data_IF_013817161887
#
_entry.id   IF_013817161887
#
_cell.length_a   1.000
_cell.length_b   1.000
_cell.length_c   1.000
_cell.angle_alpha   90.00
_cell.angle_beta   90.00
_cell.angle_gamma   90.00
#
_symmetry.space_group_name_H-M   'P 1'
#
loop_
_entity.id
_entity.type
_entity.pdbx_description
1 polymer ?
#
# COMPACT_ATOMS: atom_id res chain seq x y z
N UNK A 1 14.29 24.19 5.70
CA UNK A 1 13.00 24.45 5.87
C UNK A 1 12.34 23.50 7.25
N UNK A 2 11.29 24.20 7.84
CA UNK A 2 11.00 24.17 8.97
C UNK A 2 10.32 22.41 8.46
N UNK A 3 9.69 20.83 9.34
CA UNK A 3 9.21 20.51 8.98
C UNK A 3 7.87 20.52 8.65
N UNK A 4 7.69 21.39 9.80
CA UNK A 4 5.87 21.81 10.01
C UNK A 4 5.35 22.60 8.55
N UNK A 5 6.20 23.52 7.82
CA UNK A 5 5.97 23.98 6.47
C UNK A 5 5.67 23.12 5.81
N UNK A 6 6.70 21.82 5.56
CA UNK A 6 6.79 21.09 4.39
C UNK A 6 5.32 20.00 4.75
N UNK A 7 5.05 20.19 5.62
CA UNK A 7 3.74 19.24 6.10
C UNK A 7 2.27 19.85 5.64
N UNK A 8 2.30 21.08 5.99
CA UNK A 8 1.64 22.29 5.76
C UNK A 8 1.00 22.42 3.98
N UNK A 9 2.13 22.58 3.87
CA UNK A 9 2.49 22.60 1.89
C UNK A 9 1.76 21.56 1.10
N UNK A 10 2.32 20.03 2.25
CA UNK A 10 1.65 18.96 1.38
C UNK A 10 -0.04 18.63 1.42
N UNK A 11 -0.69 18.89 2.90
CA UNK A 11 -1.23 18.84 2.81
C UNK A 11 -2.50 19.80 1.96
N UNK A 12 -1.71 20.83 1.82
CA UNK A 12 -2.77 22.22 0.95
C UNK A 12 -2.34 21.29 -0.30
N UNK A 13 -1.39 20.87 -1.10
CA UNK A 13 -1.45 20.38 -2.34
C UNK A 13 -2.37 19.01 -2.72
N UNK A 14 -2.54 18.16 -1.62
CA UNK A 14 -3.23 17.33 -1.69
C UNK A 14 -4.73 17.51 -1.51
N UNK A 15 -5.30 18.74 -0.81
CA UNK A 15 -6.68 18.68 -0.42
C UNK A 15 -7.07 19.55 -1.58
N UNK A 16 -5.94 20.40 -2.28
CA UNK A 16 -5.96 21.02 -3.41
C UNK A 16 -6.47 20.20 -4.97
N UNK A 17 -5.79 18.88 -4.56
CA UNK A 17 -5.61 18.11 -5.68
C UNK A 17 -6.89 17.14 -5.78
N UNK A 18 -7.49 16.81 -4.77
CA UNK A 18 -8.70 16.25 -4.20
C UNK A 18 -9.89 17.09 -4.66
N UNK A 19 -9.95 17.90 -4.30
CA UNK A 19 -11.04 19.11 -4.57
C UNK A 19 -11.41 19.65 -6.37
N UNK A 20 -9.91 19.34 -6.64
CA UNK A 20 -10.30 20.26 -8.30
C UNK A 20 -9.99 18.78 -9.06
N UNK A 21 -9.04 17.93 -9.07
CA UNK A 21 -8.18 16.96 -9.87
C UNK A 21 -9.54 15.79 -9.53
N UNK A 22 -9.66 15.17 -8.25
CA UNK A 22 -10.28 14.39 -8.07
C UNK A 22 -11.89 14.84 -8.41
N UNK A 23 -12.35 15.90 -8.44
CA UNK A 23 -13.74 16.51 -8.89
C UNK A 23 -14.03 15.90 -10.49
N UNK A 24 -12.34 16.27 -11.05
CA UNK A 24 -12.70 17.07 -12.20
C UNK A 24 -12.78 14.93 -12.87
N UNK A 25 -11.86 14.15 -12.20
CA UNK A 25 -11.90 13.07 -12.69
C UNK A 25 -13.28 12.74 -12.49
N UNK A 26 -13.87 12.38 -11.34
CA UNK A 26 -14.95 12.17 -11.17
C UNK A 26 -15.95 12.42 -12.41
N UNK A 27 -15.95 13.69 -13.07
CA UNK A 27 -17.25 14.02 -13.61
C UNK A 27 -16.95 13.76 -14.76
N UNK A 28 -15.40 13.38 -14.91
CA UNK A 28 -14.97 12.86 -16.78
C UNK A 28 -15.42 11.62 -16.82
N UNK A 29 -15.43 10.31 -15.65
CA UNK A 29 -15.72 9.25 -15.67
C UNK A 29 -17.33 8.89 -15.38
N UNK A 30 -17.81 10.17 -15.42
CA UNK A 30 -19.77 10.04 -15.23
C UNK A 30 -20.05 9.01 -14.38
N UNK A 31 -19.43 9.38 -12.96
CA UNK A 31 -19.55 8.77 -12.06
C UNK A 31 -20.80 9.75 -11.30
N UNK A 32 -22.01 8.80 -10.66
CA UNK A 32 -23.66 9.70 -10.68
C UNK A 32 -23.43 9.26 -8.99
N UNK A 33 -23.09 10.36 -8.57
CA UNK A 33 -23.22 10.19 -6.72
C UNK A 33 -25.03 9.63 -6.22
N UNK A 34 -25.61 9.53 -7.02
CA UNK A 34 -26.96 9.06 -6.40
C UNK A 34 -27.40 7.37 -7.37
N UNK A 35 -26.51 6.79 -7.90
CA UNK A 35 -26.59 5.71 -8.44
C UNK A 35 -26.54 4.58 -7.35
N UNK A 36 -27.35 3.56 -7.09
CA UNK A 36 -27.28 2.65 -6.18
C UNK A 36 -26.06 1.79 -6.67
N UNK A 37 -24.82 1.34 -5.25
CA UNK A 37 -24.06 0.34 -5.17
C UNK A 37 -24.41 -0.93 -5.26
N UNK A 38 -23.42 -1.93 -5.62
CA UNK A 38 -23.63 -2.82 -5.76
C UNK A 38 -24.30 -3.69 -4.73
N UNK A 39 -23.90 -3.42 -3.55
CA UNK A 39 -23.88 -3.91 -2.26
C UNK A 39 -25.35 -3.46 -1.52
N UNK A 40 -25.89 -2.20 -1.95
CA UNK A 40 -27.21 -2.08 -2.15
C UNK A 40 -28.17 -2.78 -3.14
N UNK A 41 -27.80 -2.60 -4.26
CA UNK A 41 -28.78 -3.38 -5.38
C UNK A 41 -29.03 -4.95 -5.17
N UNK A 42 -27.74 -5.52 -5.23
CA UNK A 42 -27.43 -6.96 -4.18
C UNK A 42 -27.27 -7.70 -3.01
N UNK A 43 -28.37 -6.66 -2.34
CA UNK A 43 -28.07 -6.81 -0.74
C UNK A 43 -28.98 -8.49 -0.43
N UNK A 44 -27.99 -9.14 0.01
CA UNK A 44 -28.14 -10.81 0.37
C UNK A 44 -27.61 -11.12 1.82
N UNK A 45 -27.51 -9.94 2.53
CA UNK A 45 -26.76 -9.87 3.83
C UNK A 45 -25.87 -10.93 4.03
N UNK A 46 -25.01 -11.57 3.22
CA UNK A 46 -23.58 -12.57 3.02
C UNK A 46 -22.72 -11.50 2.10
N UNK A 47 -22.42 -12.10 0.93
CA UNK A 47 -21.85 -10.93 0.17
C UNK A 47 -21.91 -9.57 -0.24
N UNK A 48 -22.82 -9.09 -0.35
CA UNK A 48 -23.49 -7.71 -0.89
C UNK A 48 -24.24 -7.21 0.68
N UNK A 49 -23.39 -6.55 1.40
CA UNK A 49 -24.43 -6.25 2.34
C UNK A 49 -23.42 -4.99 2.60
N UNK A 50 -24.54 -3.34 2.78
CA UNK A 50 -24.71 -1.99 2.71
C UNK A 50 -23.35 -1.31 4.10
N UNK A 51 -22.48 -0.76 4.18
CA UNK A 51 -21.74 -0.95 4.97
C UNK A 51 -21.75 0.68 5.08
N UNK A 52 -21.65 1.06 6.40
CA UNK A 52 -21.57 2.77 7.18
C UNK A 52 -20.12 3.18 6.01
N UNK A 53 -20.09 4.38 5.47
CA UNK A 53 -18.73 4.94 4.74
C UNK A 53 -17.82 5.18 5.39
N UNK A 54 -17.87 5.26 6.63
CA UNK A 54 -16.75 5.22 7.54
C UNK A 54 -15.66 3.91 7.62
N UNK A 55 -16.90 3.04 7.98
CA UNK A 55 -16.37 1.22 7.96
C UNK A 55 -15.13 1.15 6.89
N UNK A 56 -16.06 1.30 5.71
CA UNK A 56 -15.22 1.30 4.14
C UNK A 56 -13.99 2.13 3.97
N UNK A 57 -14.41 3.63 4.48
CA UNK A 57 -13.29 4.12 4.47
C UNK A 57 -11.85 3.94 5.36
N UNK A 58 -12.37 3.31 6.28
CA UNK A 58 -11.36 2.80 7.13
C UNK A 58 -10.70 1.46 6.72
N UNK A 59 -11.58 1.08 6.16
CA UNK A 59 -10.60 -0.72 5.53
C UNK A 59 -10.17 -0.25 4.26
N UNK A 60 -10.25 0.81 3.31
CA UNK A 60 -9.53 1.00 2.12
C UNK A 60 -8.47 2.12 2.89
N UNK A 61 -8.38 2.43 3.54
CA UNK A 61 -7.34 3.70 4.40
C UNK A 61 -6.09 2.28 4.65
N UNK A 62 -6.57 1.46 5.79
CA UNK A 62 -6.20 -0.15 6.07
C UNK A 62 -5.29 -0.63 5.30
N UNK A 63 -6.11 -0.53 3.64
CA UNK A 63 -5.36 -1.57 2.77
C UNK A 63 -4.53 -0.94 1.78
N UNK A 64 -4.49 0.22 1.51
CA UNK A 64 -3.71 0.95 1.43
C UNK A 64 -2.05 1.75 2.07
N UNK A 65 -2.32 1.90 3.50
CA UNK A 65 -1.10 2.64 4.43
C UNK A 65 -0.40 1.29 5.15
N UNK A 66 -0.11 0.37 4.20
CA UNK A 66 0.63 -1.11 4.37
C UNK A 66 2.13 -0.51 5.26
N UNK A 67 3.13 -1.19 5.63
CA UNK A 67 4.02 -1.03 5.53
C UNK A 67 5.20 -0.06 4.55
N UNK A 68 4.71 -0.61 3.24
CA UNK A 68 5.73 -0.35 1.93
C UNK A 68 5.27 1.31 2.13
N UNK A 69 4.24 1.96 1.69
CA UNK A 69 4.02 3.13 2.16
C UNK A 69 5.38 4.17 3.11
N UNK A 70 5.00 3.64 3.78
CA UNK A 70 5.80 3.78 5.10
C UNK A 70 7.07 3.60 5.30
N UNK A 71 8.02 2.62 4.82
CA UNK A 71 9.11 1.80 4.67
C UNK A 71 10.11 2.55 3.19
N UNK A 72 8.91 2.94 2.22
CA UNK A 72 9.85 3.00 1.34
C UNK A 72 10.06 4.71 1.35
N UNK A 73 8.99 5.09 1.76
CA UNK A 73 9.58 7.16 2.27
C UNK A 73 10.86 6.92 2.97
N UNK A 74 11.08 6.13 3.51
CA UNK A 74 12.21 6.45 4.51
C UNK A 74 13.49 5.83 3.57
N UNK A 75 13.52 4.48 2.84
CA UNK A 75 14.42 4.01 1.79
C UNK A 75 14.56 5.78 0.47
N UNK A 76 13.62 6.19 0.30
CA UNK A 76 14.07 6.88 -0.52
C UNK A 76 14.43 7.97 -0.56
N UNK A 77 14.73 8.50 1.00
CA UNK A 77 15.46 9.59 1.91
C UNK A 77 16.66 9.90 1.52
N UNK A 78 17.12 8.28 1.32
CA UNK A 78 18.61 8.22 0.65
C UNK A 78 19.08 9.58 -0.25
N UNK A 79 18.22 9.31 -1.39
CA UNK A 79 18.33 10.49 -2.86
C UNK A 79 18.15 12.15 -2.43
N UNK A 80 17.89 12.27 -1.21
CA UNK A 80 17.22 13.41 -0.88
C UNK A 80 15.94 13.30 -0.65
N UNK A 81 15.56 14.75 0.44
CA UNK A 81 14.18 15.10 0.89
C UNK A 81 13.22 15.52 -0.41
N UNK A 82 13.61 16.48 -1.17
CA UNK A 82 12.74 17.34 -2.20
C UNK A 82 12.49 16.10 -3.08
N UNK A 83 13.31 15.33 -3.97
CA UNK A 83 13.18 14.48 -5.13
C UNK A 83 11.86 13.65 -4.27
N UNK A 84 11.85 13.01 -2.83
CA UNK A 84 11.14 12.17 -2.48
C UNK A 84 9.94 12.58 -2.66
N UNK A 85 9.50 14.00 -1.56
CA UNK A 85 8.31 14.85 -1.28
C UNK A 85 7.75 15.17 -3.11
N UNK A 86 8.36 15.47 -3.85
CA UNK A 86 7.70 15.51 -5.25
C UNK A 86 7.39 14.41 -5.76
N UNK A 87 8.34 13.41 -5.64
CA UNK A 87 7.22 12.03 -6.15
C UNK A 87 5.91 11.74 -5.12
N UNK A 88 6.45 11.91 -4.07
CA UNK A 88 4.88 11.30 -2.85
C UNK A 88 4.22 12.41 -3.38
N UNK A 89 3.99 13.47 -3.84
CA UNK A 89 2.88 14.76 -3.84
C UNK A 89 2.61 14.36 -5.41
N UNK A 90 3.24 14.48 -6.24
CA UNK A 90 2.48 14.06 -8.05
C UNK A 90 2.64 12.68 -8.16
N UNK A 91 3.09 11.83 -7.96
CA UNK A 91 2.88 10.16 -8.07
C UNK A 91 1.70 9.78 -7.51
N UNK A 92 1.35 10.40 -6.02
CA UNK A 92 0.35 9.95 -5.01
C UNK A 92 -0.56 10.48 -5.78
N UNK A 93 -0.76 11.39 -6.16
CA UNK A 93 -1.84 12.66 -7.03
C UNK A 93 -2.43 11.53 -8.34
N UNK A 94 -1.24 11.68 -9.45
CA UNK A 94 -1.23 11.36 -10.19
C UNK A 94 -1.36 9.75 -10.73
N UNK A 95 -0.64 8.91 -10.04
CA UNK A 95 -0.38 7.49 -10.19
C UNK A 95 -0.92 6.94 -9.31
N UNK A 96 -1.00 6.99 -7.76
CA UNK A 96 -1.45 6.56 -6.85
C UNK A 96 -3.09 6.26 -6.76
N UNK A 97 -3.30 7.53 -6.30
CA UNK A 97 -4.73 8.00 -6.58
C UNK A 97 -5.37 7.81 -7.42
N UNK A 98 -5.13 7.86 -8.56
CA UNK A 98 -6.40 7.60 -10.15
C UNK A 98 -6.24 6.10 -10.55
N UNK A 99 -5.08 5.42 -9.70
CA UNK A 99 -5.39 3.83 -10.28
C UNK A 99 -6.25 3.04 -8.58
N UNK A 100 -5.93 3.64 -7.79
CA UNK A 100 -7.07 3.14 -6.43
C UNK A 100 -8.80 3.41 -6.84
N UNK A 101 -8.70 4.89 -7.38
CA UNK A 101 -9.64 5.27 -7.83
C UNK A 101 -10.75 4.60 -8.71
N UNK A 102 -9.50 4.97 -10.23
CA UNK A 102 -9.84 3.77 -10.97
C UNK A 102 -10.24 2.22 -11.03
N UNK A 103 -9.41 1.85 -10.12
CA UNK A 103 -10.16 0.09 -9.89
C UNK A 103 -11.39 0.12 -9.17
N UNK A 104 -11.75 1.11 -7.84
CA UNK A 104 -12.78 0.67 -7.45
C UNK A 104 -14.04 1.49 -8.35
N UNK A 105 -13.75 2.39 -9.39
CA UNK A 105 -14.94 2.81 -9.98
C UNK A 105 -14.93 1.37 -10.96
N UNK A 106 -14.05 0.59 -11.67
CA UNK A 106 -14.21 -0.51 -12.44
C UNK A 106 -15.00 -1.63 -11.50
N UNK A 107 -14.68 -1.37 -10.57
CA UNK A 107 -15.41 -2.80 -9.79
C UNK A 107 -16.74 -2.65 -9.22
N UNK A 108 -17.00 -1.23 -8.94
CA UNK A 108 -18.55 -0.40 -8.92
C UNK A 108 -19.80 -0.85 -9.99
N UNK A 109 -18.93 -0.27 -10.91
CA UNK A 109 -19.56 -0.48 -12.59
C UNK A 109 -19.69 -1.93 -12.88
N UNK A 110 -18.67 -2.68 -12.38
CA UNK A 110 -18.85 -3.71 -12.99
C UNK A 110 -19.72 -4.80 -11.89
N UNK A 111 -20.64 -4.52 -11.39
CA UNK A 111 -21.58 -5.03 -10.18
C UNK A 111 -20.34 -5.42 -9.00
N UNK A 112 -19.34 -5.20 -8.65
CA UNK A 112 -18.85 -5.09 -7.25
C UNK A 112 -17.48 -6.38 -7.68
N UNK A 113 -17.67 -6.63 -8.98
CA UNK A 113 -16.32 -7.95 -9.56
C UNK A 113 -14.60 -7.48 -9.12
N UNK A 114 -14.26 -8.47 -9.24
CA UNK A 114 -12.63 -8.24 -8.81
C UNK A 114 -12.16 -8.14 -10.22
N UNK A 115 -11.25 -7.34 -10.12
CA UNK A 115 -10.46 -7.47 -11.83
C UNK A 115 -9.78 -8.30 -12.27
N UNK A 116 -9.49 -9.39 -11.87
CA UNK A 116 -9.68 -11.01 -12.68
C UNK A 116 -10.60 -11.38 -13.35
N UNK A 117 -12.07 -10.83 -12.51
CA UNK A 117 -12.80 -10.62 -13.40
C UNK A 117 -13.80 -10.01 -14.27
N UNK A 118 -12.98 -8.41 -13.73
CA UNK A 118 -13.37 -7.97 -15.00
C UNK A 118 -12.26 -8.02 -16.22
N UNK A 119 -11.18 -8.65 -15.47
CA UNK A 119 -10.36 -9.10 -17.36
C UNK A 119 -10.74 -9.66 -17.74
N UNK A 120 -11.34 -10.97 -17.00
CA UNK A 120 -12.07 -12.34 -17.90
C UNK A 120 -13.42 -11.44 -18.86
N UNK A 121 -13.98 -10.46 -18.42
CA UNK A 121 -15.05 -9.95 -19.62
C UNK A 121 -14.93 -9.33 -20.37
N UNK A 122 -13.75 -8.52 -20.38
CA UNK A 122 -13.01 -7.54 -21.36
C UNK A 122 -12.06 -8.28 -22.55
N UNK A 123 -11.11 -8.62 -22.14
CA UNK A 123 -10.29 -9.67 -22.63
C UNK A 123 -10.34 -10.76 -22.49
N UNK A 124 -11.13 -12.03 -21.47
CA UNK A 124 -11.41 -12.90 -21.77
C UNK A 124 -10.26 -13.84 -20.67
N UNK A 125 -10.40 -15.30 -20.91
CA UNK A 125 -10.06 -16.13 -20.09
C UNK A 125 -8.65 -16.31 -19.59
N UNK A 126 -8.10 -16.39 -21.06
CA UNK A 126 -6.55 -16.42 -21.13
C UNK A 126 -6.08 -14.51 -20.59
N UNK A 127 -6.38 -13.66 -20.58
CA UNK A 127 -6.14 -12.79 -19.92
C UNK A 127 -6.36 -12.96 -18.53
N UNK A 128 -7.20 -12.98 -17.88
CA UNK A 128 -7.57 -13.60 -16.24
C UNK A 128 -6.20 -14.69 -16.05
N UNK A 129 -6.03 -15.42 -16.83
CA UNK A 129 -5.06 -16.49 -16.26
C UNK A 129 -3.34 -15.75 -16.23
N UNK A 130 -3.29 -15.06 -17.24
CA UNK A 130 -1.66 -14.16 -17.17
C UNK A 130 -2.22 -13.72 -16.00
N UNK A 131 -3.41 -12.56 -15.62
CA UNK A 131 -3.52 -11.95 -14.52
C UNK A 131 -3.20 -12.24 -13.38
N UNK A 132 -3.67 -13.60 -12.87
CA UNK A 132 -3.67 -14.00 -11.74
C UNK A 132 -2.44 -14.70 -11.38
N UNK A 133 -1.87 -15.15 -12.58
CA UNK A 133 -0.39 -15.86 -12.40
C UNK A 133 0.50 -14.73 -12.08
N UNK A 134 0.25 -13.88 -12.68
CA UNK A 134 1.16 -12.41 -12.26
C UNK A 134 0.84 -11.53 -10.56
N UNK A 135 -0.11 -11.74 -10.51
CA UNK A 135 -0.82 -11.79 -9.01
C UNK A 135 -0.17 -12.57 -7.81
N UNK A 136 -0.21 -13.58 -8.09
CA UNK A 136 0.95 -15.06 -7.25
C UNK A 136 2.16 -15.13 -7.53
N UNK A 137 2.51 -14.21 -8.34
CA UNK A 137 4.08 -14.14 -8.55
C UNK A 137 4.90 -13.31 -7.91
N UNK A 138 4.07 -11.65 -7.87
CA UNK A 138 4.04 -10.44 -7.36
C UNK A 138 4.16 -10.56 -5.68
N UNK A 139 2.96 -11.41 -4.99
CA UNK A 139 2.73 -11.41 -4.07
C UNK A 139 3.72 -12.69 -3.41
N UNK A 140 4.40 -13.49 -3.95
CA UNK A 140 5.44 -14.13 -3.39
C UNK A 140 6.83 -13.24 -3.57
N UNK A 141 6.84 -12.43 -4.15
CA UNK A 141 8.06 -11.24 -4.11
C UNK A 141 7.62 -10.10 -2.64
N UNK A 142 6.36 -10.26 -2.79
CA UNK A 142 6.20 -8.93 -1.74
C UNK A 142 6.39 -9.87 -0.14
N UNK A 143 5.61 -10.90 -0.01
CA UNK A 143 6.29 -11.81 1.55
C UNK A 143 7.37 -12.16 1.66
N UNK A 144 8.77 -12.46 0.16
CA UNK A 144 10.24 -12.69 0.44
C UNK A 144 10.44 -10.57 1.44
N UNK A 145 10.22 -9.80 0.73
CA UNK A 145 10.59 -8.91 0.57
C UNK A 145 10.39 -8.19 2.38
N UNK A 146 9.00 -8.54 2.66
CA UNK A 146 8.94 -8.10 4.05
C UNK A 146 9.15 -9.15 5.06
N UNK A 147 9.64 -10.55 4.27
CA UNK A 147 9.88 -11.67 5.45
C UNK A 147 11.47 -11.15 5.72
N UNK A 148 12.38 -10.63 4.92
CA UNK A 148 13.45 -10.25 4.67
C UNK A 148 13.58 -8.72 5.83
N UNK A 149 12.67 -7.91 5.80
CA UNK A 149 12.31 -7.00 6.38
C UNK A 149 12.26 -7.08 7.91
N UNK A 150 11.72 -8.09 8.40
CA UNK A 150 11.33 -8.60 9.60
C UNK A 150 12.37 -8.96 10.22
N UNK A 151 13.31 -10.59 9.70
CA UNK A 151 14.40 -10.80 9.98
C UNK A 151 15.53 -9.62 9.91
N UNK A 152 15.54 -8.80 9.43
CA UNK A 152 16.59 -7.72 9.82
C UNK A 152 16.23 -7.01 10.88
N UNK A 153 14.79 -6.90 11.79
CA UNK A 153 14.66 -6.09 12.55
C UNK A 153 15.16 -7.27 14.19
N UNK A 154 14.99 -8.21 13.61
CA UNK A 154 15.25 -9.63 14.89
C UNK A 154 17.04 -10.24 14.66
N UNK A 155 17.75 -9.09 13.98
CA UNK A 155 19.47 -9.62 13.39
C UNK A 155 19.83 -8.77 14.75
N UNK A 156 20.99 -9.13 15.59
CA UNK A 156 21.25 -8.61 16.45
C UNK A 156 22.60 -8.14 16.22
N UNK A 157 23.32 -8.98 14.91
CA UNK A 157 24.64 -8.60 14.52
C UNK A 157 24.69 -7.85 13.29
N UNK A 158 25.84 -7.41 13.23
CA UNK A 158 26.35 -6.14 11.77
C UNK A 158 27.52 -7.18 11.66
N UNK A 159 28.06 -6.65 10.53
CA UNK A 159 29.27 -7.04 9.92
C UNK A 159 29.83 -5.73 9.63
N UNK A 160 31.08 -4.90 10.64
CA UNK A 160 31.72 -3.48 9.78
C UNK A 160 32.59 -4.14 9.06
N UNK A 161 32.79 -2.75 8.59
CA UNK A 161 33.87 -2.52 7.68
C UNK A 161 35.55 -3.50 7.74
N UNK A 162 35.79 -3.26 8.70
CA UNK A 162 36.83 -4.39 9.02
C UNK A 162 36.49 -5.96 8.83
N UNK A 163 35.38 -6.38 8.98
CA UNK A 163 34.79 -8.32 8.75
C UNK A 163 34.49 -8.35 9.78
N UNK A 164 34.71 -7.15 11.19
CA UNK A 164 34.27 -8.12 12.58
C UNK A 164 32.73 -8.31 12.99
N UNK A 165 32.01 -9.23 13.13
CA UNK A 165 31.07 -9.04 13.72
C UNK A 165 30.52 -8.55 14.81
N UNK A 166 29.86 -7.19 14.91
CA UNK A 166 29.48 -6.28 16.32
C UNK A 166 28.02 -6.41 16.39
N UNK A 167 27.28 -6.07 17.57
CA UNK A 167 25.99 -5.49 17.75
C UNK A 167 25.35 -4.72 16.69
N UNK A 168 24.52 -4.38 16.06
CA UNK A 168 24.15 -3.94 15.90
C UNK A 168 23.31 -2.39 16.30
N UNK A 169 23.27 -1.37 16.03
CA UNK A 169 22.68 -0.09 17.00
C UNK A 169 21.61 -0.21 17.28
N UNK A 170 20.80 -1.12 16.07
CA UNK A 170 19.12 -1.30 16.62
C UNK A 170 19.17 -2.26 17.94
N UNK A 171 20.11 -3.01 18.13
CA UNK A 171 20.44 -3.89 18.94
C UNK A 171 21.08 -3.52 20.30
N UNK A 172 22.04 -2.40 20.30
CA UNK A 172 22.13 -1.87 21.26
C UNK A 172 21.32 -0.74 22.20
N UNK A 173 20.09 -0.79 21.11
CA UNK A 173 18.77 0.70 22.08
C UNK A 173 18.00 -0.19 22.04
N UNK A 174 17.73 -1.43 21.60
CA UNK A 174 16.92 -2.17 22.07
C UNK A 174 17.10 -3.39 22.14
N UNK A 175 17.10 -4.04 23.91
CA UNK A 175 17.61 -5.11 23.86
C UNK A 175 16.69 -6.66 23.95
N UNK A 176 15.43 -6.36 23.71
CA UNK A 176 14.98 -6.79 23.11
C UNK A 176 14.64 -7.65 21.97
N UNK A 177 15.22 -7.06 20.85
CA UNK A 177 15.76 -7.48 19.56
C UNK A 177 16.74 -8.16 19.44
N UNK A 178 17.88 -8.39 20.61
CA UNK A 178 18.87 -9.01 20.72
C UNK A 178 18.66 -10.25 21.33
N UNK A 179 17.44 -10.00 22.21
CA UNK A 179 17.18 -11.90 23.06
C UNK A 179 16.54 -12.81 22.32
N UNK A 180 15.15 -11.50 21.08
CA UNK A 180 14.54 -12.84 20.58
C UNK A 180 15.30 -12.74 19.11
N UNK A 181 16.75 -12.49 18.51
CA UNK A 181 17.31 -13.20 17.71
C UNK A 181 18.29 -14.38 18.33
N UNK A 182 18.49 -14.14 19.75
CA UNK A 182 19.65 -15.40 20.39
C UNK A 182 18.25 -16.73 20.40
N UNK A 183 17.10 -16.30 21.05
CA UNK A 183 16.36 -17.26 21.03
C UNK A 183 15.60 -17.82 19.82
N UNK A 184 15.67 -17.46 18.41
CA UNK A 184 15.79 -17.78 17.25
C UNK A 184 16.08 -18.70 16.78
N UNK A 185 17.70 -18.28 16.92
CA UNK A 185 18.82 -19.05 16.34
C UNK A 185 19.28 -20.40 17.56
N UNK A 186 18.58 -20.63 18.49
CA UNK A 186 18.09 -21.57 20.07
C UNK A 186 17.63 -22.41 18.87
N UNK A 187 16.22 -22.38 17.97
CA UNK A 187 15.34 -22.98 17.78
C UNK A 187 15.65 -23.48 16.49
N UNK A 188 16.88 -22.97 15.54
CA UNK A 188 17.09 -23.49 14.69
C UNK A 188 18.08 -24.50 14.65
N UNK A 189 19.11 -24.67 15.67
CA UNK A 189 20.04 -25.41 16.61
C UNK A 189 19.89 -26.93 17.09
N UNK A 190 18.41 -27.01 17.51
CA UNK A 190 17.59 -28.12 17.74
C UNK A 190 16.83 -28.97 17.09
#
# INVERSE_FOLDING_TARGET
>A
MNTLVIVLIAAVVLFGAYMVYGRWLAKKWGIDPKAETPAVKYNDGKDFVPTNGWTVFSHQFSSIAGAGPVTGAIQAAAFGWLPVLLWILIGGVFFGAVTDFGALYASVKNEGKSMGMIIEKYIGKFGRKIFLLFCWLFTLIVIAAFADMVAGTFNAYTVNADGATVLSAAAKTNGSAGMVSIMSVSYTHL
#
